data_IF_548841398865
#
_entry.id   IF_548841398865
#
_cell.length_a   1.000
_cell.length_b   1.000
_cell.length_c   1.000
_cell.angle_alpha   90.00
_cell.angle_beta   90.00
_cell.angle_gamma   90.00
#
_symmetry.space_group_name_H-M   'P 1'
#
loop_
_entity.id
_entity.type
_entity.pdbx_description
1 polymer ?
#
# COMPACT_ATOMS: atom_id res chain seq x y z
N UNK A 1 -15.73 -9.87 5.16
CA UNK A 1 -15.67 -10.89 4.22
C UNK A 1 -14.04 -10.69 4.01
N UNK A 2 -13.09 -11.68 3.79
CA UNK A 2 -11.91 -12.62 3.98
C UNK A 2 -10.63 -10.75 3.45
N UNK A 3 -11.23 -10.13 2.63
CA UNK A 3 -10.40 -9.05 2.13
C UNK A 3 -10.50 -7.04 3.56
N UNK A 4 -11.86 -7.29 4.13
CA UNK A 4 -11.90 -6.48 5.20
C UNK A 4 -10.89 -6.80 5.75
N UNK A 5 -10.75 -8.01 6.57
CA UNK A 5 -9.96 -8.48 7.58
C UNK A 5 -8.47 -8.53 7.20
N UNK A 6 -8.28 -8.61 6.02
CA UNK A 6 -7.07 -8.39 5.61
C UNK A 6 -6.52 -6.87 5.75
N UNK A 7 -7.70 -6.19 5.24
CA UNK A 7 -7.21 -4.47 5.20
C UNK A 7 -7.09 -4.02 6.31
N UNK A 8 -8.14 -4.51 7.37
CA UNK A 8 -7.72 -4.39 8.69
C UNK A 8 -6.25 -4.74 9.36
N UNK A 9 -5.99 -5.59 8.90
CA UNK A 9 -4.44 -5.68 9.75
C UNK A 9 -3.73 -4.54 9.77
N UNK A 10 -3.04 -3.93 10.27
CA UNK A 10 -1.89 -3.12 10.15
C UNK A 10 -0.46 -3.28 9.52
N UNK A 11 -0.41 -5.05 10.20
CA UNK A 11 1.13 -5.71 9.87
C UNK A 11 0.66 -6.26 7.78
N UNK A 12 -0.11 -5.70 7.47
CA UNK A 12 -0.48 -6.41 6.05
C UNK A 12 -0.78 -5.34 5.14
N UNK A 13 -1.79 -4.25 5.26
CA UNK A 13 -1.78 -3.08 4.59
C UNK A 13 -2.03 -1.94 5.75
N UNK A 14 -0.95 -1.24 6.05
CA UNK A 14 -0.59 0.09 6.87
C UNK A 14 -1.40 0.81 6.94
N UNK A 15 -2.14 1.11 5.68
CA UNK A 15 -3.00 1.97 5.90
C UNK A 15 -4.31 1.61 6.26
N UNK A 16 -4.87 0.29 6.46
CA UNK A 16 -5.93 -0.07 7.58
C UNK A 16 -7.26 -0.35 6.67
N UNK A 17 -6.99 -0.11 5.62
CA UNK A 17 -8.11 -0.82 4.39
C UNK A 17 -7.65 -1.51 2.89
N UNK A 18 -8.37 -2.16 2.30
CA UNK A 18 -8.37 -2.11 0.88
C UNK A 18 -8.56 -1.25 0.02
N UNK A 19 -7.66 -1.19 -1.17
CA UNK A 19 -7.77 0.12 -1.87
C UNK A 19 -8.96 0.28 -2.66
N UNK A 20 -9.81 1.01 -3.11
CA UNK A 20 -11.17 1.21 -3.92
C UNK A 20 -10.56 1.29 -5.02
N UNK A 21 -10.78 0.03 -5.92
CA UNK A 21 -10.68 0.47 -7.74
C UNK A 21 -10.42 1.88 -8.27
N UNK A 22 -11.05 2.61 -7.67
CA UNK A 22 -10.78 4.42 -7.93
C UNK A 22 -9.55 4.86 -7.42
N UNK A 23 -8.73 4.25 -6.92
CA UNK A 23 -8.02 4.70 -6.11
C UNK A 23 -6.61 4.60 -6.94
N UNK A 24 -6.29 3.32 -7.50
CA UNK A 24 -5.51 3.24 -8.99
C UNK A 24 -5.48 3.57 -9.84
N UNK A 25 -7.11 3.77 -10.32
CA UNK A 25 -7.53 4.53 -11.54
C UNK A 25 -7.08 6.23 -11.47
N UNK A 26 -6.81 6.55 -10.66
CA UNK A 26 -6.34 8.15 -9.96
C UNK A 26 -5.14 8.13 -10.55
N UNK A 27 -4.41 7.26 -9.93
CA UNK A 27 -2.26 6.96 -9.99
C UNK A 27 -2.55 6.53 -11.47
N UNK A 28 -3.28 6.48 -12.25
CA UNK A 28 -3.20 5.63 -13.77
C UNK A 28 -3.89 7.43 -14.83
N UNK A 29 -4.59 8.16 -14.33
CA UNK A 29 -4.80 9.20 -14.90
C UNK A 29 -4.12 10.33 -14.53
N UNK A 30 -3.47 10.55 -13.43
CA UNK A 30 -2.35 11.20 -12.92
C UNK A 30 -0.77 11.07 -14.19
N UNK A 31 -0.89 9.69 -14.36
CA UNK A 31 0.11 8.77 -15.09
C UNK A 31 0.03 9.52 -16.52
N UNK A 32 -1.02 9.38 -17.11
CA UNK A 32 -1.48 9.50 -18.01
C UNK A 32 -1.45 10.81 -18.50
N UNK A 33 -2.01 11.79 -17.87
CA UNK A 33 -1.55 13.34 -17.92
C UNK A 33 -0.40 14.05 -18.44
N UNK A 34 0.48 14.17 -19.31
CA UNK A 34 1.42 14.65 -19.73
C UNK A 34 1.64 16.05 -18.97
N UNK A 35 0.35 17.14 -19.18
CA UNK A 35 1.11 18.15 -18.04
C UNK A 35 1.50 18.24 -16.31
N UNK A 36 1.20 17.03 -15.92
CA UNK A 36 1.69 16.98 -14.58
C UNK A 36 2.64 15.72 -14.43
N UNK A 37 2.67 15.22 -15.15
CA UNK A 37 3.96 13.88 -14.44
C UNK A 37 4.61 13.63 -16.13
N UNK A 38 5.13 14.79 -16.90
CA UNK A 38 5.62 14.69 -18.17
C UNK A 38 7.16 14.18 -17.76
N UNK A 39 7.40 14.43 -16.70
CA UNK A 39 9.13 13.98 -16.26
C UNK A 39 9.18 12.45 -15.82
N UNK A 40 8.41 11.96 -15.48
CA UNK A 40 7.88 10.61 -14.65
C UNK A 40 7.77 9.55 -15.28
N UNK A 41 9.11 8.84 -16.08
CA UNK A 41 9.53 8.28 -17.33
C UNK A 41 10.15 6.90 -16.96
N UNK A 42 9.39 5.42 -17.07
CA UNK A 42 10.15 4.29 -16.89
C UNK A 42 9.95 4.26 -15.63
N UNK A 43 9.46 4.46 -14.54
CA UNK A 43 9.01 4.55 -13.29
C UNK A 43 7.81 3.26 -12.86
N UNK A 44 8.14 2.90 -12.17
CA UNK A 44 6.64 1.82 -11.37
C UNK A 44 6.30 2.59 -9.84
N UNK A 45 5.17 3.37 -9.88
CA UNK A 45 4.52 3.45 -8.79
C UNK A 45 3.70 2.18 -8.11
N UNK A 46 3.98 2.29 -6.75
CA UNK A 46 3.37 1.39 -6.09
C UNK A 46 2.19 1.95 -5.07
N UNK A 47 1.13 1.20 -5.14
CA UNK A 47 0.07 2.15 -4.66
C UNK A 47 -0.25 0.98 -4.24
N UNK A 48 -0.34 0.16 -2.71
CA UNK A 48 -0.55 -0.72 -2.27
C UNK A 48 -0.85 -0.42 -0.47
N UNK A 49 -1.28 0.89 -0.24
CA UNK A 49 -1.08 1.08 1.15
C UNK A 49 -0.03 0.92 2.01
N UNK A 50 0.93 0.67 1.36
CA UNK A 50 2.09 0.12 2.66
C UNK A 50 2.57 -1.54 2.86
N UNK A 51 2.07 -2.44 1.73
CA UNK A 51 1.76 -3.53 1.79
C UNK A 51 3.26 -4.05 2.08
N UNK A 52 4.14 -3.65 0.89
CA UNK A 52 5.47 -3.81 0.71
C UNK A 52 6.72 -3.43 1.22
N UNK A 53 5.95 -2.06 2.54
CA UNK A 53 7.42 -1.54 3.27
C UNK A 53 7.15 -2.76 4.24
N UNK A 54 6.23 -3.74 4.41
CA UNK A 54 6.32 -4.58 5.56
C UNK A 54 7.32 -5.80 5.85
N UNK A 55 8.66 -5.63 6.71
CA UNK A 55 9.21 -7.02 6.88
C UNK A 55 8.25 -7.89 7.64
N UNK A 56 8.58 -9.13 7.32
CA UNK A 56 7.53 -10.30 7.88
C UNK A 56 8.87 -9.95 9.98
N UNK A 57 9.90 -10.05 10.15
CA UNK A 57 9.83 -9.86 11.53
C UNK A 57 9.27 -8.60 12.20
N UNK A 58 8.56 -7.39 11.38
CA UNK A 58 7.99 -6.18 11.85
C UNK A 58 7.23 -6.79 12.58
N UNK A 59 6.17 -7.79 12.02
CA UNK A 59 4.91 -8.17 12.59
C UNK A 59 5.05 -9.08 13.76
N UNK A 60 6.52 -9.40 14.41
CA UNK A 60 6.38 -9.41 15.97
C UNK A 60 6.47 -8.45 16.62
N UNK A 61 5.74 -8.55 17.79
CA UNK A 61 6.16 -7.80 19.33
C UNK A 61 7.17 -8.29 20.21
N UNK A 62 8.49 -8.05 19.87
CA UNK A 62 9.53 -8.78 20.49
C UNK A 62 9.73 -8.28 21.92
N UNK A 63 8.71 -7.44 22.27
CA UNK A 63 9.20 -6.84 23.47
C UNK A 63 7.95 -7.72 24.46
N UNK A 64 6.90 -8.76 23.77
CA UNK A 64 6.00 -8.73 24.20
C UNK A 64 6.40 -10.41 24.42
N UNK A 65 7.27 -11.04 23.40
CA UNK A 65 7.90 -12.37 23.53
C UNK A 65 8.96 -12.43 24.80
N UNK A 66 9.27 -11.67 25.56
CA UNK A 66 10.22 -11.18 26.35
C UNK A 66 10.04 -10.95 27.83
N UNK A 67 8.64 -11.35 27.95
CA UNK A 67 7.89 -11.20 29.27
C UNK A 67 7.69 -12.76 29.54
#
# INVERSE_FOLDING_TARGET
>A
MVFDFIGSQRSAVPRGSGADPTEIASVIAFLANRRVSSYIVGQMIVVDGGSSLIMGMSTLDIASMLK
#
